data_IF_396950041469
#
_entry.id   IF_396950041469
#
_cell.length_a   1.000
_cell.length_b   1.000
_cell.length_c   1.000
_cell.angle_alpha   90.00
_cell.angle_beta   90.00
_cell.angle_gamma   90.00
#
_symmetry.space_group_name_H-M   'P 1'
#
loop_
_entity.id
_entity.type
_entity.pdbx_description
1 polymer ?
#
# COMPACT_ATOMS: atom_id res chain seq x y z
N UNK A 1 -19.09 -10.60 -7.93
CA UNK A 1 -18.35 -10.90 -6.56
C UNK A 1 -19.46 -10.80 -5.29
N UNK A 2 -20.22 -11.52 -5.01
CA UNK A 2 -20.97 -11.49 -3.98
C UNK A 2 -20.82 -10.82 -2.61
N UNK A 3 -19.55 -11.09 -2.02
CA UNK A 3 -18.97 -10.94 -0.57
C UNK A 3 -18.97 -9.30 -1.21
N UNK A 4 -18.66 -8.76 -2.19
CA UNK A 4 -18.44 -7.11 -2.34
C UNK A 4 -19.64 -6.63 -2.56
N UNK A 5 -20.96 -7.16 -3.44
CA UNK A 5 -22.22 -6.85 -3.70
C UNK A 5 -22.96 -5.67 -2.66
N UNK A 6 -23.26 -6.58 -1.58
CA UNK A 6 -23.62 -6.03 -0.58
C UNK A 6 -22.83 -5.12 0.60
N UNK A 7 -21.94 -4.57 0.22
CA UNK A 7 -21.06 -3.21 0.52
C UNK A 7 -21.30 -2.29 0.02
N UNK A 8 -22.09 -2.08 -1.43
CA UNK A 8 -22.38 -0.99 -1.68
C UNK A 8 -21.31 0.06 -2.09
N UNK A 9 -19.66 -0.53 -2.68
CA UNK A 9 -19.08 -0.07 -3.01
C UNK A 9 -19.25 0.87 -4.22
N UNK A 10 -18.87 1.93 -4.03
CA UNK A 10 -19.14 2.58 -5.57
C UNK A 10 -17.68 3.28 -6.08
N UNK A 11 -16.40 3.27 -5.49
CA UNK A 11 -15.10 3.60 -6.24
C UNK A 11 -14.24 2.75 -5.55
N UNK A 12 -13.75 2.01 -6.51
CA UNK A 12 -12.40 1.30 -6.29
C UNK A 12 -11.30 2.32 -6.48
N UNK A 13 -10.23 2.21 -5.83
CA UNK A 13 -9.08 3.00 -6.11
C UNK A 13 -7.85 2.21 -6.24
N UNK A 14 -7.36 1.68 -7.17
CA UNK A 14 -6.39 0.80 -8.00
C UNK A 14 -4.85 1.70 -7.55
N UNK A 15 -4.42 1.00 -6.50
CA UNK A 15 -2.68 1.78 -6.55
C UNK A 15 -1.88 0.91 -7.33
N UNK A 16 -2.02 0.22 -8.26
CA UNK A 16 -1.31 -0.59 -8.98
C UNK A 16 -0.98 0.18 -10.07
N UNK A 17 0.58 -0.62 -10.56
CA UNK A 17 1.31 0.35 -11.47
C UNK A 17 0.11 -0.27 -13.31
N UNK A 18 0.50 0.58 -13.89
CA UNK A 18 0.19 -0.07 -15.43
C UNK A 18 -0.14 -1.13 -15.56
N UNK A 19 1.63 -1.90 -15.82
CA UNK A 19 1.54 -2.99 -16.01
C UNK A 19 1.20 -4.47 -15.25
N UNK A 20 0.86 -3.87 -13.93
CA UNK A 20 0.21 -5.21 -12.63
C UNK A 20 -1.15 -5.22 -13.20
N UNK A 21 -1.81 -3.96 -13.60
CA UNK A 21 -3.40 -3.74 -13.87
C UNK A 21 -3.23 -4.62 -15.23
N UNK A 22 -2.55 -4.19 -16.18
CA UNK A 22 -2.33 -5.44 -17.36
C UNK A 22 -2.29 -6.82 -17.05
N UNK A 23 -1.50 -6.72 -16.57
CA UNK A 23 -1.27 -8.63 -15.75
C UNK A 23 -2.46 -9.22 -15.90
N UNK A 24 -3.07 -8.02 -14.43
CA UNK A 24 -4.27 -8.89 -13.43
C UNK A 24 -5.28 -8.17 -13.39
N UNK A 25 -6.22 -7.31 -14.56
CA UNK A 25 -7.24 -6.69 -14.24
C UNK A 25 -8.41 -6.76 -13.58
N UNK A 26 -9.10 -6.06 -12.95
CA UNK A 26 -10.07 -5.85 -11.70
C UNK A 26 -11.20 -6.67 -12.34
N UNK A 27 -12.08 -7.38 -11.49
CA UNK A 27 -13.22 -7.74 -11.49
C UNK A 27 -14.32 -6.74 -10.23
N UNK A 28 -14.64 -5.60 -11.10
CA UNK A 28 -15.04 -4.37 -10.44
C UNK A 28 -16.51 -4.91 -9.79
N UNK A 29 -16.67 -4.59 -8.45
CA UNK A 29 -18.49 -5.04 -8.33
C UNK A 29 -19.47 -3.95 -9.07
N UNK A 30 -21.16 -4.14 -9.56
CA UNK A 30 -21.57 -3.85 -10.57
C UNK A 30 -21.97 -2.43 -9.75
N UNK A 31 -21.64 -1.80 -10.86
CA UNK A 31 -21.61 0.24 -10.88
C UNK A 31 -20.52 0.84 -10.19
N UNK A 32 -19.82 0.31 -9.52
CA UNK A 32 -18.88 0.47 -9.19
C UNK A 32 -17.44 1.45 -10.10
N UNK A 33 -17.52 2.62 -9.68
CA UNK A 33 -16.14 3.37 -10.44
C UNK A 33 -14.88 2.68 -9.95
N UNK A 34 -13.99 2.67 -11.35
CA UNK A 34 -12.60 2.79 -10.93
C UNK A 34 -11.86 3.64 -11.20
N UNK A 35 -10.86 3.75 -10.36
CA UNK A 35 -9.84 5.12 -10.66
C UNK A 35 -8.51 4.24 -10.19
N UNK A 36 -7.55 4.50 -11.55
CA UNK A 36 -6.59 4.25 -11.66
C UNK A 36 -5.08 5.49 -10.54
N UNK A 37 -4.67 4.61 -9.68
CA UNK A 37 -3.80 5.67 -8.62
C UNK A 37 -2.08 4.90 -9.11
N UNK A 38 -1.04 4.97 -10.57
CA UNK A 38 -0.17 4.57 -10.61
C UNK A 38 0.76 5.52 -8.89
N UNK A 39 0.49 4.57 -8.18
CA UNK A 39 1.62 5.45 -7.02
C UNK A 39 2.82 5.06 -7.39
N UNK A 40 3.68 4.10 -8.38
CA UNK A 40 4.95 3.73 -8.60
C UNK A 40 5.02 4.22 -10.24
N UNK A 41 4.44 4.75 -10.64
CA UNK A 41 4.30 5.51 -12.39
C UNK A 41 6.33 5.75 -12.47
N UNK A 42 6.71 6.62 -11.77
CA UNK A 42 7.83 7.12 -12.09
C UNK A 42 8.77 6.16 -11.63
N UNK A 43 8.28 5.05 -11.06
CA UNK A 43 9.25 4.21 -10.27
C UNK A 43 10.11 3.64 -11.62
N UNK A 44 11.31 3.48 -11.96
CA UNK A 44 12.27 3.32 -13.46
C UNK A 44 11.96 1.13 -13.22
N UNK A 45 11.77 0.73 -14.36
CA UNK A 45 12.05 -0.47 -15.00
C UNK A 45 11.82 -1.51 -13.46
N UNK A 46 12.63 -1.11 -12.34
CA UNK A 46 12.99 -2.50 -11.70
C UNK A 46 12.57 -2.01 -10.71
N UNK A 47 11.01 -1.84 -10.63
CA UNK A 47 9.79 -2.86 -9.75
C UNK A 47 9.95 -3.80 -9.28
N UNK A 48 10.28 -4.21 -8.69
CA UNK A 48 10.58 -5.59 -8.02
C UNK A 48 8.95 -6.13 -8.24
N UNK A 49 8.27 -5.51 -8.07
CA UNK A 49 6.73 -6.02 -7.78
C UNK A 49 6.46 -6.88 -9.11
N UNK A 50 7.11 -6.36 -10.52
CA UNK A 50 6.72 -6.98 -11.35
C UNK A 50 7.43 -8.29 -11.68
N UNK A 51 8.58 -8.74 -11.34
CA UNK A 51 9.59 -9.49 -11.10
C UNK A 51 9.47 -10.32 -10.16
N UNK A 52 8.70 -10.31 -9.08
CA UNK A 52 9.06 -10.44 -7.50
C UNK A 52 8.27 -12.20 -7.63
N UNK A 53 7.59 -12.26 -8.08
CA UNK A 53 7.05 -13.94 -9.04
C UNK A 53 8.19 -14.37 -9.37
N UNK A 54 9.20 -14.05 -10.36
CA UNK A 54 9.92 -14.78 -11.12
C UNK A 54 11.35 -15.11 -9.96
N UNK A 55 11.61 -13.85 -9.17
CA UNK A 55 12.42 -13.60 -7.83
C UNK A 55 12.09 -14.88 -7.10
N UNK A 56 10.67 -15.12 -6.60
CA UNK A 56 10.76 -16.13 -5.20
C UNK A 56 10.42 -17.32 -5.50
N UNK A 57 10.24 -17.61 -7.33
CA UNK A 57 10.09 -18.82 -7.91
C UNK A 57 11.59 -19.90 -7.79
N UNK A 58 12.57 -19.32 -7.68
CA UNK A 58 13.85 -19.60 -8.24
C UNK A 58 14.63 -19.10 -6.68
N UNK A 59 15.28 -20.32 -5.42
CA UNK A 59 16.02 -19.79 -4.32
C UNK A 59 17.46 -19.47 -4.76
N UNK A 60 18.11 -19.65 -6.12
CA UNK A 60 19.13 -19.10 -5.93
C UNK A 60 19.09 -17.46 -6.96
N UNK A 61 18.46 -17.49 -7.12
CA UNK A 61 17.59 -16.10 -7.94
C UNK A 61 17.43 -15.29 -6.55
N UNK A 62 16.76 -15.87 -5.18
CA UNK A 62 15.98 -15.36 -4.25
C UNK A 62 17.61 -14.57 -3.58
N UNK A 63 18.19 -15.76 -3.06
CA UNK A 63 19.00 -15.29 -2.81
C UNK A 63 19.96 -14.30 -2.61
N UNK A 64 20.03 -14.34 -4.31
CA UNK A 64 21.34 -13.59 -4.78
C UNK A 64 20.50 -11.61 -4.65
N UNK A 65 18.91 -11.81 -5.21
CA UNK A 65 18.47 -10.29 -5.01
C UNK A 65 17.67 -10.14 -3.75
N UNK A 66 17.94 -11.04 -2.94
CA UNK A 66 16.82 -10.31 -1.66
C UNK A 66 17.36 -10.88 -0.12
N UNK A 67 18.98 -11.73 -0.60
CA UNK A 67 19.41 -12.32 0.56
C UNK A 67 20.64 -11.03 0.95
N UNK A 68 21.01 -11.20 2.61
CA UNK A 68 22.41 -10.08 2.96
C UNK A 68 21.38 -8.86 3.10
N UNK A 69 20.26 -9.08 3.32
CA UNK A 69 19.95 -7.39 4.02
C UNK A 69 19.22 -6.88 2.87
N UNK A 70 18.94 -7.22 1.36
CA UNK A 70 18.66 -6.66 0.53
C UNK A 70 17.53 -6.70 0.24
N UNK A 71 16.41 -7.23 0.68
CA UNK A 71 14.98 -7.70 0.74
C UNK A 71 14.73 -6.22 1.61
N UNK A 72 15.13 -5.85 2.60
CA UNK A 72 14.21 -5.41 3.74
C UNK A 72 14.78 -4.02 2.88
N UNK A 73 15.96 -3.87 2.93
CA UNK A 73 16.57 -2.72 2.25
C UNK A 73 16.03 -2.15 1.34
N UNK A 74 15.61 -2.99 0.12
CA UNK A 74 14.88 -2.78 -0.68
C UNK A 74 13.08 -2.15 -0.59
N UNK A 75 12.71 -2.86 0.82
CA UNK A 75 11.02 -2.63 0.83
C UNK A 75 11.30 -0.97 1.56
N UNK A 76 12.32 -0.74 2.46
CA UNK A 76 12.63 0.50 3.10
C UNK A 76 12.56 1.61 2.10
N UNK A 77 13.65 1.51 0.34
CA UNK A 77 13.48 2.45 0.05
C UNK A 77 11.86 2.76 -0.50
N UNK A 78 11.32 1.70 -0.79
CA UNK A 78 10.08 1.28 -1.39
C UNK A 78 9.16 2.47 -0.53
N UNK A 79 9.28 2.11 0.72
CA UNK A 79 8.50 2.99 2.02
C UNK A 79 8.65 4.34 1.89
N UNK A 80 10.29 5.28 1.23
CA UNK A 80 10.53 6.06 0.89
C UNK A 80 10.13 6.70 0.17
N UNK A 81 9.70 6.33 -1.44
CA UNK A 81 9.26 6.09 -2.23
C UNK A 81 7.69 6.93 -2.17
N UNK A 82 6.73 5.65 -1.37
CA UNK A 82 5.27 6.07 -0.80
C UNK A 82 5.07 7.53 -0.77
N UNK A 83 5.96 8.17 0.23
CA UNK A 83 5.86 9.57 0.82
C UNK A 83 5.94 10.58 -0.25
N UNK A 84 7.32 10.06 -0.42
CA UNK A 84 7.63 11.18 -1.42
C UNK A 84 8.06 11.12 -2.52
N UNK A 85 8.22 10.48 -3.31
CA UNK A 85 8.37 10.05 -4.89
C UNK A 85 6.97 10.85 -5.60
N UNK A 86 7.06 11.51 -6.99
CA UNK A 86 6.04 12.65 -7.59
C UNK A 86 4.76 12.03 -8.24
N UNK A 87 4.80 10.28 -8.61
CA UNK A 87 3.41 9.78 -8.84
C UNK A 87 2.93 9.08 -7.13
N UNK A 88 3.49 8.97 -6.66
CA UNK A 88 3.23 8.48 -5.30
C UNK A 88 2.06 9.83 -4.91
N UNK A 89 2.66 11.05 -4.36
CA UNK A 89 1.94 12.16 -3.95
C UNK A 89 1.15 12.75 -4.75
N UNK A 90 0.79 12.43 -6.41
CA UNK A 90 -0.36 12.61 -7.22
C UNK A 90 -1.24 11.88 -7.27
N UNK A 91 -0.69 10.59 -6.50
CA UNK A 91 -1.99 9.65 -6.58
C UNK A 91 -2.50 9.40 -5.02
N UNK A 92 -2.01 9.75 -4.11
CA UNK A 92 -2.52 9.83 -2.84
C UNK A 92 -3.32 11.31 -2.61
N UNK A 93 -2.71 11.76 -3.22
CA UNK A 93 -3.53 13.34 -3.34
C UNK A 93 -4.96 13.96 -4.12
N UNK A 94 -4.97 12.85 -5.16
CA UNK A 94 -6.31 12.17 -5.77
C UNK A 94 -6.93 11.59 -5.13
N UNK A 95 -6.70 10.21 -4.48
CA UNK A 95 -7.47 9.45 -3.34
C UNK A 95 -7.65 10.44 -2.41
N UNK A 96 -7.37 11.13 -1.58
CA UNK A 96 -7.66 11.72 -0.35
C UNK A 96 -8.43 12.93 -0.73
N UNK A 97 -8.33 13.54 -2.12
CA UNK A 97 -9.46 14.67 -2.46
C UNK A 97 -10.41 14.13 -2.71
N UNK A 98 -10.51 12.96 -3.40
CA UNK A 98 -11.93 12.25 -4.34
C UNK A 98 -12.45 12.19 -2.67
N UNK A 99 -11.79 10.83 -1.65
CA UNK A 99 -12.44 10.33 -0.51
C UNK A 99 -13.53 11.59 0.64
N UNK A 100 -12.65 13.04 0.14
CA UNK A 100 -13.39 14.08 0.99
C UNK A 100 -14.85 14.57 0.04
N UNK A 101 -15.24 14.23 -1.02
CA UNK A 101 -16.24 14.48 -1.61
C UNK A 101 -17.40 12.91 -1.49
N UNK A 102 -18.31 14.00 -1.74
CA UNK A 102 -19.60 13.52 -1.36
C UNK A 102 -20.20 11.95 -2.20
N UNK A 103 -19.67 11.49 -3.17
CA UNK A 103 -20.41 10.78 -4.02
C UNK A 103 -18.69 9.40 -4.10
N UNK A 104 -17.71 9.63 -3.72
CA UNK A 104 -17.00 8.06 -3.63
C UNK A 104 -16.95 7.69 -2.54
N UNK A 105 -17.78 7.54 -1.63
CA UNK A 105 -17.93 6.26 -0.79
C UNK A 105 -19.02 5.78 -0.60
N UNK A 106 -19.09 4.04 -0.51
CA UNK A 106 -18.34 3.58 0.30
C UNK A 106 -16.64 3.45 -0.67
N UNK A 107 -15.86 3.47 -0.37
CA UNK A 107 -14.83 3.41 -1.20
C UNK A 107 -13.74 1.87 -0.76
N UNK A 108 -13.87 1.45 -1.95
CA UNK A 108 -12.35 0.49 -1.66
C UNK A 108 -11.13 0.85 -2.06
N UNK A 109 -9.81 0.79 -1.63
CA UNK A 109 -8.46 0.74 -1.72
C UNK A 109 -7.79 -0.38 -2.14
N UNK A 110 -7.07 -0.50 -3.20
CA UNK A 110 -5.99 -1.58 -3.04
C UNK A 110 -5.01 -1.27 -3.27
N UNK A 111 -3.85 -2.22 -3.80
CA UNK A 111 -2.78 -2.27 -4.77
C UNK A 111 -2.68 -3.77 -5.33
N UNK A 112 -1.75 -4.59 -5.58
CA UNK A 112 -1.40 -6.21 -5.90
C UNK A 112 -1.65 -7.03 -4.58
N UNK A 113 -1.32 -6.64 -3.82
CA UNK A 113 -1.70 -7.67 -2.39
C UNK A 113 -2.02 -6.97 -1.59
N UNK A 114 -2.46 -5.60 -1.33
CA UNK A 114 -2.95 -4.79 -0.19
C UNK A 114 -2.37 -4.41 0.83
N UNK A 115 -0.97 -5.03 1.02
CA UNK A 115 -0.29 -4.30 2.05
C UNK A 115 0.67 -3.08 2.30
N UNK A 116 1.38 -2.88 1.01
CA UNK A 116 2.29 -1.95 1.52
C UNK A 116 2.06 -0.28 0.92
N UNK A 117 1.27 -0.33 -0.58
CA UNK A 117 0.96 1.12 -0.74
C UNK A 117 -0.38 1.19 -0.37
N UNK A 118 -1.13 0.40 -0.10
CA UNK A 118 -2.33 0.33 0.71
C UNK A 118 -2.27 0.66 2.22
N UNK A 119 -1.27 0.21 2.78
CA UNK A 119 -0.70 0.24 4.59
C UNK A 119 -0.75 1.30 4.76
N UNK A 120 0.77 2.19 3.70
CA UNK A 120 1.12 3.88 3.96
C UNK A 120 -0.43 4.54 3.69
N UNK A 121 -1.27 4.33 2.68
CA UNK A 121 -2.88 5.01 2.57
C UNK A 121 -3.58 5.03 3.46
N UNK A 122 -3.51 3.97 4.09
CA UNK A 122 -4.66 3.54 5.21
C UNK A 122 -3.56 3.86 6.37
N UNK A 123 -2.30 3.69 6.91
CA UNK A 123 -1.58 4.62 7.97
C UNK A 123 -1.84 6.21 7.66
N UNK A 124 -1.63 7.03 6.87
CA UNK A 124 -1.59 8.05 6.96
C UNK A 124 -3.33 8.41 6.36
N UNK A 125 -4.74 8.43 6.27
CA UNK A 125 -5.62 8.01 6.83
C UNK A 125 -5.96 8.21 8.22
N UNK A 126 -5.50 6.93 8.97
CA UNK A 126 -5.84 6.83 9.97
C UNK A 126 -5.30 8.25 11.10
N UNK A 127 -3.72 8.11 11.11
CA UNK A 127 -3.08 9.38 11.52
C UNK A 127 -4.07 10.78 11.33
N UNK A 128 -4.56 11.19 10.68
CA UNK A 128 -4.94 12.45 9.85
C UNK A 128 -6.43 12.15 10.95
N UNK A 129 -7.07 11.33 10.98
CA UNK A 129 -8.53 11.17 11.84
C UNK A 129 -7.92 10.89 13.40
N UNK A 130 -6.54 10.78 13.36
CA UNK A 130 -6.60 11.37 14.80
C UNK A 130 -6.37 9.65 15.62
N UNK A 131 -6.15 8.80 15.12
CA UNK A 131 -5.84 7.73 15.70
C UNK A 131 -4.57 7.58 15.93
N UNK A 132 -4.16 6.78 17.15
CA UNK A 132 -2.93 6.84 17.82
C UNK A 132 -2.06 6.10 16.90
N UNK A 133 -0.40 6.15 16.51
CA UNK A 133 0.35 5.44 16.18
C UNK A 133 0.81 3.97 16.46
N UNK A 134 0.26 3.78 17.28
CA UNK A 134 0.20 2.33 18.04
C UNK A 134 -0.50 1.66 17.39
N UNK A 135 -2.07 1.62 17.43
CA UNK A 135 -3.37 1.31 16.52
C UNK A 135 -2.88 1.61 15.22
N UNK A 136 -2.47 2.23 14.00
CA UNK A 136 -1.96 2.54 12.79
C UNK A 136 -0.95 1.28 13.06
N UNK A 137 -0.24 0.95 13.62
CA UNK A 137 1.15 -0.61 13.91
C UNK A 137 0.53 -1.59 13.76
N UNK A 138 -0.59 -1.78 14.75
CA UNK A 138 -1.53 -3.06 15.10
C UNK A 138 -2.26 -3.19 13.68
N UNK A 139 -3.17 -1.92 13.48
CA UNK A 139 -3.84 -2.70 11.92
C UNK A 139 -3.08 -2.74 10.91
N UNK A 140 -2.04 -2.33 10.61
CA UNK A 140 -0.61 -2.20 9.55
C UNK A 140 -0.05 -3.87 9.85
N UNK A 141 -0.13 -4.31 10.94
CA UNK A 141 0.36 -5.55 11.20
C UNK A 141 -0.46 -6.78 11.13
N UNK A 142 -1.57 -6.59 11.51
CA UNK A 142 -2.83 -7.34 11.21
C UNK A 142 -2.65 -8.12 9.85
N UNK A 143 -2.01 -7.64 8.71
CA UNK A 143 -1.46 -7.94 7.56
C UNK A 143 -0.87 -9.22 7.49
N UNK A 144 0.03 -9.29 8.54
CA UNK A 144 1.06 -10.80 8.89
C UNK A 144 0.21 -11.91 9.38
N UNK A 145 -0.96 -11.49 10.20
CA UNK A 145 -2.00 -12.54 10.95
C UNK A 145 -2.87 -12.93 9.03
N UNK A 146 -3.58 -12.26 8.66
CA UNK A 146 -4.63 -12.22 7.78
C UNK A 146 -4.06 -12.35 6.39
N UNK A 147 -3.03 -12.15 5.69
CA UNK A 147 -2.57 -12.60 4.47
C UNK A 147 -1.49 -13.13 4.30
N UNK A 148 -0.54 -13.77 5.58
CA UNK A 148 0.80 -14.40 4.94
C UNK A 148 -0.07 -15.72 5.06
N UNK A 149 -0.87 -16.14 5.97
CA UNK A 149 -1.17 -17.72 5.77
C UNK A 149 -1.90 -18.16 4.36
N UNK A 150 -2.21 -16.79 3.58
CA UNK A 150 -2.41 -17.38 2.47
C UNK A 150 -1.47 -17.66 0.84
N UNK A 151 -0.18 -17.66 2.10
CA UNK A 151 1.29 -17.81 0.88
C UNK A 151 2.17 -19.05 1.42
N UNK A 152 1.37 -19.88 2.74
CA UNK A 152 2.18 -21.06 2.85
C UNK A 152 2.42 -22.03 1.74
N UNK A 153 1.71 -22.25 0.72
CA UNK A 153 2.14 -23.15 -0.47
C UNK A 153 3.22 -22.44 -1.04
N UNK A 154 3.80 -21.01 -1.22
CA UNK A 154 4.45 -20.54 -1.62
C UNK A 154 5.98 -20.59 -0.71
N UNK A 155 5.80 -20.69 0.29
CA UNK A 155 6.62 -21.24 1.49
C UNK A 155 7.51 -22.45 1.22
N UNK A 156 6.15 -23.63 1.28
CA UNK A 156 6.75 -24.63 1.00
C UNK A 156 7.41 -25.30 0.04
N UNK A 157 6.88 -24.80 -1.64
CA UNK A 157 7.50 -25.05 -2.55
C UNK A 157 9.07 -24.41 -2.48
N UNK A 158 9.00 -23.30 -2.02
CA UNK A 158 10.06 -22.69 -1.79
C UNK A 158 11.38 -23.58 -1.29
N UNK A 159 10.84 -24.19 0.10
CA UNK A 159 11.70 -24.36 0.74
C UNK A 159 11.95 -25.77 0.45
N UNK A 160 10.97 -26.58 -0.45
CA UNK A 160 11.08 -27.67 -1.17
C UNK A 160 12.00 -28.04 -2.30
N UNK A 161 12.09 -26.67 -3.27
CA UNK A 161 13.40 -26.24 -3.58
C UNK A 161 14.84 -25.53 -3.17
N UNK A 162 14.70 -26.02 -1.87
CA UNK A 162 15.95 -25.71 -1.09
C UNK A 162 16.41 -24.66 -0.75
N UNK A 163 15.65 -23.46 -0.34
CA UNK A 163 15.74 -21.92 -0.45
C UNK A 163 15.50 -21.89 1.20
N UNK A 164 16.18 -20.77 1.71
CA UNK A 164 16.09 -20.53 3.06
C UNK A 164 14.66 -19.58 3.00
N UNK A 165 13.16 -20.08 3.83
CA UNK A 165 12.06 -19.48 3.87
C UNK A 165 12.30 -18.04 4.50
N UNK A 166 13.43 -17.56 5.22
CA UNK A 166 13.48 -15.93 5.69
C UNK A 166 13.55 -15.26 4.72
N UNK A 167 14.14 -15.81 3.39
CA UNK A 167 14.47 -14.57 2.14
C UNK A 167 12.98 -14.02 1.53
N UNK A 168 11.98 -15.21 2.20
CA UNK A 168 10.73 -14.45 1.31
C UNK A 168 9.43 -13.65 2.50
N UNK A 169 10.08 -13.83 3.89
CA UNK A 169 9.40 -13.08 5.10
C UNK A 169 9.10 -12.00 4.51
N UNK A 170 10.27 -11.05 4.64
CA UNK A 170 9.99 -9.55 4.47
C UNK A 170 9.71 -9.13 3.28
N UNK A 171 9.58 -10.09 2.32
CA UNK A 171 8.68 -9.40 1.24
C UNK A 171 7.32 -9.97 0.71
N UNK A 172 6.74 -11.37 1.29
CA UNK A 172 5.62 -11.63 1.19
C UNK A 172 4.98 -11.10 2.43
N UNK A 173 5.28 -10.80 3.82
CA UNK A 173 4.96 -10.53 4.61
C UNK A 173 4.99 -8.37 4.84
N UNK A 174 4.70 -8.04 5.84
CA UNK A 174 4.90 -6.21 6.35
C UNK A 174 5.86 -6.26 7.96
N UNK A 175 6.44 -5.42 7.90
CA UNK A 175 7.60 -5.25 8.96
C UNK A 175 7.04 -3.97 9.70
N UNK A 176 7.21 -3.66 10.83
CA UNK A 176 7.26 -2.52 11.77
C UNK A 176 8.12 -1.10 10.96
N UNK A 177 9.39 -1.74 11.19
CA UNK A 177 10.41 -0.82 10.32
C UNK A 177 10.08 -0.25 8.92
N UNK A 178 9.48 -0.65 8.06
CA UNK A 178 9.16 -0.43 6.79
C UNK A 178 7.77 0.84 6.97
N UNK A 179 6.94 0.39 7.62
CA UNK A 179 5.98 1.68 8.09
C UNK A 179 6.33 3.22 9.25
N UNK A 180 7.73 2.76 9.99
CA UNK A 180 8.69 3.46 10.83
C UNK A 180 9.25 4.29 9.71
N UNK A 181 9.89 3.42 8.37
CA UNK A 181 10.51 4.61 7.36
C UNK A 181 9.58 5.58 7.01
N UNK A 182 8.28 4.97 6.25
CA UNK A 182 7.45 6.09 6.35
C UNK A 182 6.84 7.41 6.43
N UNK A 183 6.42 6.85 8.16
CA UNK A 183 6.43 8.10 9.20
C UNK A 183 7.62 9.18 9.41
N UNK A 184 9.24 8.76 9.48
CA UNK A 184 9.82 9.39 9.50
C UNK A 184 10.27 9.86 8.57
N UNK A 185 10.06 9.39 7.34
CA UNK A 185 10.45 10.34 5.60
C UNK A 185 8.72 11.73 5.97
N UNK A 186 8.04 11.11 6.43
CA UNK A 186 7.10 11.50 6.29
C UNK A 186 7.68 13.31 7.49
N UNK A 187 7.93 12.78 8.07
CA UNK A 187 7.96 14.15 9.72
C UNK A 187 9.26 14.80 9.16
N UNK A 188 10.25 14.13 8.29
CA UNK A 188 11.66 14.89 7.93
C UNK A 188 11.13 15.75 6.87
N UNK A 189 10.47 15.30 5.96
CA UNK A 189 9.92 16.34 4.67
C UNK A 189 8.76 17.06 4.94
N UNK A 190 8.02 16.87 5.94
CA UNK A 190 7.11 17.93 6.25
C UNK A 190 5.85 17.95 7.38
N UNK A 191 7.00 17.37 8.54
CA UNK A 191 6.64 17.75 10.08
C UNK A 191 5.85 16.94 10.65
N UNK A 192 4.60 16.71 10.11
CA UNK A 192 3.19 16.34 10.87
C UNK A 192 2.37 15.64 9.44
N UNK A 193 1.70 14.33 9.76
CA UNK A 193 0.72 14.37 8.84
C UNK A 193 -0.24 15.45 8.71
N UNK A 194 -0.92 16.61 9.58
CA UNK A 194 -1.00 17.87 8.77
C UNK A 194 -0.47 18.34 7.83
N UNK A 195 0.94 18.38 7.97
CA UNK A 195 1.91 19.14 7.03
C UNK A 195 2.02 17.92 5.70
N UNK A 196 1.99 16.94 6.10
CA UNK A 196 1.83 15.70 4.78
C UNK A 196 0.82 16.30 3.88
N UNK A 197 -0.23 16.56 4.20
CA UNK A 197 -1.98 16.49 3.80
C UNK A 197 -1.70 18.09 3.44
N UNK A 198 -1.08 19.02 3.95
CA UNK A 198 -1.17 20.23 2.89
C UNK A 198 -0.05 20.88 2.20
N UNK A 199 0.90 20.25 2.48
CA UNK A 199 2.87 20.79 1.43
C UNK A 199 2.58 19.64 0.81
N UNK A 200 2.44 18.40 1.49
CA UNK A 200 2.75 17.44 0.39
C UNK A 200 1.45 16.99 -0.69
N UNK A 201 0.61 16.76 -0.04
CA UNK A 201 -0.75 16.21 -0.76
C UNK A 201 -1.48 17.40 -1.39
N UNK A 202 -1.76 19.03 -0.90
CA UNK A 202 -2.39 20.09 -1.06
C UNK A 202 -3.62 20.06 -1.04
N UNK A 203 -4.21 19.19 -0.02
CA UNK A 203 -5.50 19.13 1.40
C UNK A 203 -4.98 19.86 2.14
N UNK A 204 -5.85 21.36 2.18
CA UNK A 204 -5.44 22.53 3.13
C UNK A 204 -6.56 22.09 4.37
N UNK A 205 -6.86 22.70 5.19
CA UNK A 205 -7.31 22.16 6.77
C UNK A 205 -8.50 22.66 6.34
N UNK A 206 -9.49 22.98 5.37
CA UNK A 206 -10.46 23.03 4.90
C UNK A 206 -10.86 21.77 4.82
N UNK A 207 -10.35 21.02 3.20
CA UNK A 207 -10.47 19.55 2.70
C UNK A 207 -10.07 17.99 3.91
N UNK A 208 -9.52 18.53 4.99
CA UNK A 208 -8.68 17.84 5.74
C UNK A 208 -9.60 17.84 6.93
N UNK A 209 -10.51 19.02 7.44
CA UNK A 209 -11.84 18.81 8.17
C UNK A 209 -13.03 17.76 7.28
N UNK A 210 -13.28 18.41 6.21
CA UNK A 210 -14.30 17.82 5.75
C UNK A 210 -13.74 16.28 5.14
N UNK A 211 -12.62 15.44 4.97
CA UNK A 211 -12.27 13.96 5.50
C UNK A 211 -12.43 13.62 6.35
N UNK A 212 -12.08 14.43 7.67
CA UNK A 212 -12.72 13.68 9.03
C UNK A 212 -13.80 13.27 9.36
N UNK A 213 -14.66 14.87 9.11
CA UNK A 213 -16.11 14.57 8.77
C UNK A 213 -16.99 13.11 8.21
N UNK A 214 -16.48 13.04 7.11
CA UNK A 214 -16.72 11.78 6.10
C UNK A 214 -16.35 10.59 6.66
N UNK A 215 -15.29 10.54 7.28
CA UNK A 215 -14.83 9.20 8.03
C UNK A 215 -15.11 8.27 8.85
N UNK A 216 -15.99 9.79 9.89
CA UNK A 216 -16.22 9.62 11.24
C UNK A 216 -17.59 9.75 11.83
N UNK A 217 -18.36 10.25 10.32
CA UNK A 217 -19.94 10.32 10.76
C UNK A 217 -20.44 9.00 10.51
N UNK A 218 -21.11 8.68 11.96
CA UNK A 218 -22.00 7.72 11.84
C UNK A 218 -23.19 7.57 11.09
#
# INVERSE_FOLDING_TARGET
MPLLADLGIRTVYDLRTADEREVAPDKLPDGARAVALDVLADKGIRSIPAQMLQVIADPMIAERELGGGRAIEYFEGSYRDFVSMPSAVSSYRELFRDLAADDSTPALVHCTTGKDRTGWATAALLLLLGVSEEDVFDDYLLTNELLLPSFAGVFEKFTDAGGDPSLLEPVLGVRRQYLEVSLATMRTSFGTIEGYFSDGLGLDAERQALLRERMTAE
#
